data_IF_006852080513
#
_entry.id   IF_006852080513
#
_cell.length_a   1.000
_cell.length_b   1.000
_cell.length_c   1.000
_cell.angle_alpha   90.00
_cell.angle_beta   90.00
_cell.angle_gamma   90.00
#
_symmetry.space_group_name_H-M   'P 1'
#
loop_
_entity.id
_entity.type
_entity.pdbx_description
1 polymer ?
#
# COMPACT_ATOMS: atom_id res chain seq x y z
N UNK A 1 -3.64 15.39 2.96
CA UNK A 1 -4.25 14.81 2.79
C UNK A 1 -5.15 14.12 3.40
N UNK A 2 -4.70 13.40 4.82
CA UNK A 2 -5.38 12.90 4.99
C UNK A 2 -5.66 12.98 6.49
N UNK A 3 -6.71 12.74 6.87
CA UNK A 3 -7.00 13.15 8.49
C UNK A 3 -7.21 14.81 8.59
N UNK A 4 -7.37 15.36 9.95
CA UNK A 4 -7.56 16.46 9.89
C UNK A 4 -6.53 17.17 8.88
N UNK A 5 -7.22 18.52 8.53
CA UNK A 5 -6.26 19.46 7.47
C UNK A 5 -4.97 20.17 9.34
N UNK A 6 -3.87 20.51 8.33
CA UNK A 6 -2.82 20.68 8.74
C UNK A 6 -2.84 22.03 9.88
N UNK A 7 -3.83 23.01 9.48
CA UNK A 7 -3.77 24.18 9.99
C UNK A 7 -4.67 24.18 11.01
N UNK A 8 -5.52 22.97 11.43
CA UNK A 8 -6.31 22.60 12.35
C UNK A 8 -5.72 21.84 13.50
N UNK A 9 -4.26 21.37 13.26
CA UNK A 9 -3.55 20.65 14.33
C UNK A 9 -2.81 21.55 14.97
N UNK A 10 -2.62 21.23 16.54
CA UNK A 10 -2.85 21.88 17.55
C UNK A 10 -1.30 22.06 17.30
N UNK A 11 -0.39 23.44 17.99
CA UNK A 11 0.94 23.66 18.13
C UNK A 11 1.74 22.62 19.06
N UNK A 12 2.55 21.91 18.03
CA UNK A 12 3.27 20.94 18.77
C UNK A 12 4.99 21.84 19.48
N UNK A 13 5.18 21.53 20.19
CA UNK A 13 6.66 21.76 21.34
C UNK A 13 7.67 21.41 20.26
N UNK A 14 9.09 21.84 20.97
CA UNK A 14 10.27 21.70 19.87
C UNK A 14 10.58 20.58 19.31
N UNK A 15 9.72 19.45 20.31
CA UNK A 15 10.64 18.08 20.11
C UNK A 15 9.16 17.20 19.07
N UNK A 16 8.34 17.73 18.95
CA UNK A 16 7.29 17.42 18.14
C UNK A 16 7.19 17.36 16.80
N UNK A 17 6.61 16.37 16.38
CA UNK A 17 6.91 16.15 14.65
C UNK A 17 5.38 16.18 14.22
N UNK A 18 5.16 16.95 12.50
CA UNK A 18 4.13 16.44 11.85
C UNK A 18 4.58 15.69 11.02
N UNK A 19 3.58 14.60 10.61
CA UNK A 19 3.46 13.50 9.45
C UNK A 19 2.61 14.60 8.32
N UNK A 20 2.90 14.90 7.37
CA UNK A 20 2.35 15.54 6.22
C UNK A 20 2.33 14.35 5.18
N UNK A 21 0.81 14.05 4.89
CA UNK A 21 0.44 13.27 3.56
C UNK A 21 0.06 14.83 2.28
N UNK A 22 1.06 15.08 1.83
CA UNK A 22 0.93 16.03 0.50
C UNK A 22 0.25 15.41 -0.81
N UNK A 23 -0.50 16.08 -1.29
CA UNK A 23 -1.17 15.57 -3.03
C UNK A 23 -0.30 16.28 -3.77
N UNK A 24 -0.16 16.35 -5.05
CA UNK A 24 0.66 17.15 -6.29
C UNK A 24 -0.19 18.19 -6.20
N UNK A 25 -1.87 18.30 -5.98
CA UNK A 25 -2.36 20.07 -6.18
C UNK A 25 -2.60 20.40 -4.75
N UNK A 26 -1.55 19.83 -3.61
CA UNK A 26 -1.16 21.02 -2.53
C UNK A 26 -0.08 21.17 -2.73
N UNK A 27 1.36 20.63 -3.18
CA UNK A 27 2.09 20.54 -3.58
C UNK A 27 2.26 22.03 -4.04
N UNK A 28 1.71 22.04 -5.43
CA UNK A 28 1.35 23.20 -6.00
C UNK A 28 1.08 24.66 -5.64
N UNK A 29 0.82 24.70 -4.24
CA UNK A 29 -0.31 25.68 -3.38
C UNK A 29 1.19 26.02 -2.41
N UNK A 30 2.09 25.19 -2.33
CA UNK A 30 3.25 25.27 -1.15
C UNK A 30 4.77 25.82 -1.84
N UNK A 31 4.61 27.03 -2.23
CA UNK A 31 5.93 27.46 -3.12
C UNK A 31 7.15 27.92 -2.05
N UNK A 32 7.04 27.37 -0.50
CA UNK A 32 7.53 27.85 0.31
C UNK A 32 7.80 27.23 1.52
N UNK A 33 7.41 26.30 1.07
CA UNK A 33 7.29 25.11 2.22
C UNK A 33 8.55 24.41 2.43
N UNK A 34 9.33 23.79 3.27
CA UNK A 34 10.60 23.32 3.17
C UNK A 34 10.40 22.42 4.90
N UNK A 35 10.73 21.38 4.20
CA UNK A 35 10.33 20.12 5.23
C UNK A 35 11.69 19.21 5.76
N UNK A 36 11.57 19.13 7.10
CA UNK A 36 13.31 18.53 7.14
C UNK A 36 13.39 16.85 6.93
N UNK A 37 12.23 16.11 6.89
CA UNK A 37 12.46 15.10 5.98
C UNK A 37 11.49 14.74 4.57
N UNK A 38 11.48 15.18 3.33
CA UNK A 38 10.70 14.95 2.44
C UNK A 38 11.19 13.34 1.95
N UNK A 39 9.49 12.96 1.51
CA UNK A 39 9.71 11.48 0.65
C UNK A 39 8.80 11.44 -0.45
N UNK A 40 9.32 10.78 -1.02
CA UNK A 40 8.78 9.98 -2.43
C UNK A 40 8.81 8.98 -2.95
N UNK A 41 7.63 8.25 -2.82
CA UNK A 41 7.58 6.53 -2.87
C UNK A 41 7.70 6.36 -4.05
N UNK A 42 7.23 7.17 -5.08
CA UNK A 42 6.87 6.41 -6.42
C UNK A 42 6.09 7.63 -7.66
N UNK A 43 6.33 7.40 -8.82
CA UNK A 43 5.12 8.31 -9.91
C UNK A 43 4.80 7.52 -10.52
N UNK A 44 3.59 7.02 -10.76
CA UNK A 44 2.70 6.11 -11.63
C UNK A 44 1.67 7.31 -12.00
N UNK A 45 1.36 7.53 -13.25
CA UNK A 45 0.33 8.37 -14.16
C UNK A 45 -0.66 7.91 -13.59
N UNK A 46 -1.47 9.74 -13.15
CA UNK A 46 -2.04 10.18 -12.32
C UNK A 46 -2.65 11.49 -12.78
N UNK A 47 -3.88 12.08 -12.74
CA UNK A 47 -4.25 13.44 -13.00
C UNK A 47 -3.51 14.14 -13.54
N UNK A 48 -3.28 13.85 -14.43
CA UNK A 48 -2.50 13.91 -15.83
C UNK A 48 -3.16 14.78 -16.74
N UNK A 49 -4.48 15.20 -16.94
CA UNK A 49 -5.40 16.37 -17.22
C UNK A 49 -5.19 17.69 -16.59
N UNK A 50 -4.86 17.57 -15.32
CA UNK A 50 -4.46 18.83 -14.31
C UNK A 50 -3.48 19.10 -14.63
N UNK A 51 -2.19 18.43 -14.57
CA UNK A 51 -0.63 19.05 -14.84
C UNK A 51 -0.12 19.38 -16.12
N UNK A 52 -0.94 18.80 -16.86
CA UNK A 52 -0.54 19.00 -18.03
C UNK A 52 0.07 17.79 -18.95
N UNK A 53 -0.14 16.44 -18.43
CA UNK A 53 0.86 15.67 -18.68
C UNK A 53 1.91 14.65 -17.79
N UNK A 54 2.78 13.98 -18.26
CA UNK A 54 3.38 13.15 -17.15
C UNK A 54 4.41 14.15 -17.05
N UNK A 55 5.18 15.02 -17.51
CA UNK A 55 5.96 16.23 -17.16
C UNK A 55 5.38 16.86 -15.70
N UNK A 56 4.37 17.75 -16.27
CA UNK A 56 3.97 18.62 -15.39
C UNK A 56 3.72 17.90 -13.68
N UNK A 57 3.30 16.51 -13.90
CA UNK A 57 3.03 16.01 -12.84
C UNK A 57 4.04 15.43 -11.99
N UNK A 58 5.35 14.99 -12.74
CA UNK A 58 6.28 14.95 -11.86
C UNK A 58 6.97 16.01 -11.66
N UNK A 59 7.10 17.33 -12.37
CA UNK A 59 7.47 18.59 -11.30
C UNK A 59 6.64 18.98 -10.68
N UNK A 60 5.25 18.68 -10.46
CA UNK A 60 4.48 18.81 -8.96
C UNK A 60 5.02 18.12 -8.11
N UNK A 61 5.13 16.87 -8.03
CA UNK A 61 6.10 15.81 -7.02
C UNK A 61 7.47 16.28 -6.43
N UNK A 62 8.09 16.67 -6.95
CA UNK A 62 9.07 17.09 -7.50
C UNK A 62 9.25 18.20 -6.22
N UNK A 63 8.27 19.21 -6.13
CA UNK A 63 8.23 20.67 -5.04
C UNK A 63 8.21 19.67 -3.91
N UNK A 64 8.40 18.76 -3.19
CA UNK A 64 8.47 18.37 -2.04
C UNK A 64 9.61 18.12 -1.41
N UNK A 65 10.79 18.25 -2.39
CA UNK A 65 12.29 18.36 -1.71
C UNK A 65 12.40 19.77 -2.37
N UNK A 66 11.78 20.99 -2.58
CA UNK A 66 12.44 22.37 -2.84
C UNK A 66 12.35 23.25 -1.69
N UNK A 67 13.83 23.63 -1.60
CA UNK A 67 14.39 24.63 -0.62
C UNK A 67 15.31 23.54 0.53
N UNK A 68 15.37 22.18 0.07
CA UNK A 68 15.96 21.85 0.98
C UNK A 68 17.59 21.88 0.90
N UNK A 69 18.33 21.26 1.24
CA UNK A 69 19.87 21.73 1.87
C UNK A 69 20.60 20.91 2.80
N UNK A 70 21.36 21.67 3.38
CA UNK A 70 22.53 20.50 3.92
C UNK A 70 21.91 20.38 5.80
N UNK A 71 20.78 20.33 5.63
CA UNK A 71 20.48 20.46 7.00
C UNK A 71 18.85 19.49 6.98
N UNK A 72 18.50 19.23 5.50
CA UNK A 72 17.44 18.09 5.20
C UNK A 72 18.04 17.44 4.77
N UNK A 73 16.82 16.12 4.80
CA UNK A 73 17.15 14.72 4.07
C UNK A 73 16.05 14.52 3.50
N UNK A 74 16.18 14.08 1.95
CA UNK A 74 15.73 13.34 1.17
C UNK A 74 15.39 12.07 1.44
N UNK A 75 14.07 11.11 1.00
CA UNK A 75 14.55 9.67 0.71
C UNK A 75 13.33 9.42 -0.85
N UNK A 76 13.68 8.54 -1.54
CA UNK A 76 13.29 8.49 -2.78
C UNK A 76 13.35 7.25 -3.00
N UNK A 77 12.16 6.23 -3.56
CA UNK A 77 12.02 5.12 -4.00
C UNK A 77 13.00 5.27 -5.12
N UNK A 78 13.23 4.05 -5.49
CA UNK A 78 13.94 4.46 -7.39
C UNK A 78 13.55 2.98 -8.17
N UNK A 79 12.55 2.41 -7.74
CA UNK A 79 12.12 1.43 -8.58
C UNK A 79 11.64 1.76 -10.29
N UNK A 80 11.04 3.27 -10.16
CA UNK A 80 10.25 3.77 -11.52
C UNK A 80 10.87 4.62 -12.07
N UNK A 81 11.23 4.74 -13.03
CA UNK A 81 12.20 5.92 -14.19
C UNK A 81 12.19 7.45 -13.61
N UNK A 82 10.53 7.78 -13.14
CA UNK A 82 10.32 9.24 -12.74
C UNK A 82 11.15 9.68 -11.26
N UNK A 83 11.06 8.85 -10.29
CA UNK A 83 11.56 8.82 -9.21
C UNK A 83 12.75 8.77 -9.55
N UNK A 84 13.28 7.81 -10.06
CA UNK A 84 14.71 7.47 -9.86
C UNK A 84 15.72 8.59 -10.92
N UNK A 85 14.96 9.58 -11.74
CA UNK A 85 15.15 10.58 -12.39
C UNK A 85 15.31 11.64 -11.61
N UNK A 86 14.51 12.01 -10.67
CA UNK A 86 14.60 13.21 -9.49
C UNK A 86 15.61 12.93 -8.47
N UNK A 87 15.81 11.35 -8.22
CA UNK A 87 17.29 10.73 -7.04
C UNK A 87 18.17 11.26 -8.03
N UNK A 88 18.46 10.68 -9.33
CA UNK A 88 19.58 11.18 -10.03
C UNK A 88 19.76 12.72 -10.34
N UNK A 89 19.51 13.53 -10.03
CA UNK A 89 19.13 14.97 -10.03
C UNK A 89 19.60 15.47 -8.47
N UNK A 90 19.28 15.25 -7.51
CA UNK A 90 19.07 15.15 -6.11
C UNK A 90 20.53 15.09 -5.30
N UNK A 91 21.40 14.28 -6.53
CA UNK A 91 22.28 13.49 -5.87
C UNK A 91 23.66 14.84 -6.24
N UNK A 92 23.18 15.72 -6.71
CA UNK A 92 23.56 17.34 -7.29
C UNK A 92 23.76 18.26 -6.30
N UNK A 93 22.59 17.71 -5.76
CA UNK A 93 22.16 19.00 -4.61
C UNK A 93 22.91 19.19 -2.90
N UNK A 94 23.31 20.00 -1.94
CA UNK A 94 23.99 19.81 -1.20
C UNK A 94 22.91 19.26 0.17
N UNK A 95 22.52 18.27 -0.08
CA UNK A 95 22.00 17.41 1.01
C UNK A 95 22.58 17.11 2.18
N UNK A 96 21.54 16.80 3.34
CA UNK A 96 22.41 16.57 4.55
C UNK A 96 22.13 14.79 4.54
N UNK A 97 21.10 14.54 3.43
CA UNK A 97 21.42 13.05 3.66
C UNK A 97 20.52 12.90 2.35
N UNK A 98 21.15 12.27 1.22
CA UNK A 98 19.94 11.47 0.17
C UNK A 98 19.75 9.96 0.08
N UNK A 99 18.62 9.15 0.39
CA UNK A 99 18.06 7.80 0.76
C UNK A 99 17.39 7.26 -0.07
N UNK A 100 18.03 6.70 -1.32
CA UNK A 100 17.44 5.57 -1.77
C UNK A 100 16.94 4.43 -1.21
N UNK A 101 15.43 4.23 -1.81
CA UNK A 101 14.82 3.12 -1.91
C UNK A 101 14.39 2.13 -2.53
N UNK A 102 14.69 1.11 -2.39
CA UNK A 102 14.00 -0.42 -3.96
C UNK A 102 13.34 -1.45 -2.86
N UNK A 103 12.89 -1.99 -3.47
CA UNK A 103 12.07 -3.63 -3.81
C UNK A 103 12.72 -4.30 -4.57
N UNK A 104 13.17 -3.62 -5.22
CA UNK A 104 13.65 -4.85 -7.12
C UNK A 104 15.07 -5.24 -6.92
N UNK A 105 16.07 -4.98 -5.25
CA UNK A 105 17.15 -5.73 -5.29
C UNK A 105 18.61 -4.50 -4.26
N UNK A 106 19.13 -4.65 -4.27
CA UNK A 106 20.45 -4.30 -3.41
C UNK A 106 20.70 -2.42 -4.26
N UNK A 107 20.66 -1.93 -2.99
CA UNK A 107 20.51 -0.58 -3.23
C UNK A 107 21.52 0.08 -2.50
N UNK A 108 22.82 0.42 -3.07
CA UNK A 108 24.00 0.68 -2.12
C UNK A 108 23.87 2.06 -1.78
N UNK A 109 24.19 2.03 -0.21
CA UNK A 109 23.56 3.57 0.36
C UNK A 109 22.62 3.91 0.49
N UNK A 110 21.81 2.94 0.81
CA UNK A 110 19.71 3.09 0.89
C UNK A 110 19.46 2.47 1.48
N UNK A 111 17.82 2.04 1.87
CA UNK A 111 17.46 1.00 2.43
C UNK A 111 16.56 0.08 0.80
N UNK A 112 16.60 -1.10 1.41
CA UNK A 112 16.52 -1.98 0.64
C UNK A 112 15.72 -3.73 0.74
N UNK A 113 14.66 -4.45 0.36
CA UNK A 113 14.42 -5.52 0.22
C UNK A 113 15.55 -6.18 -0.20
N UNK A 114 15.78 -7.39 0.19
CA UNK A 114 16.68 -8.47 -0.05
C UNK A 114 16.22 -9.73 0.43
N UNK A 115 15.80 -10.96 -0.13
CA UNK A 115 15.30 -12.12 0.34
C UNK A 115 14.43 -12.25 1.42
N UNK A 116 13.32 -11.20 1.34
CA UNK A 116 12.63 -11.00 2.51
C UNK A 116 12.58 -10.31 3.55
N UNK A 117 14.01 -9.55 3.22
CA UNK A 117 14.94 -8.86 4.55
C UNK A 117 14.49 -7.21 4.42
N UNK A 118 14.31 -6.41 5.23
CA UNK A 118 14.92 -4.48 4.96
C UNK A 118 16.50 -4.68 5.48
N UNK A 119 16.74 -4.29 4.64
CA UNK A 119 18.33 -3.62 4.46
C UNK A 119 18.56 -2.56 4.51
N UNK A 120 19.37 -1.95 5.62
CA UNK A 120 20.13 -0.80 6.14
C UNK A 120 21.24 -0.85 5.43
N UNK A 121 21.76 -0.01 4.12
CA UNK A 121 23.05 0.13 3.52
C UNK A 121 23.42 1.29 3.75
N UNK A 122 23.00 2.28 4.17
CA UNK A 122 23.14 3.59 4.53
C UNK A 122 24.73 4.21 4.88
N UNK A 123 24.92 3.38 6.16
CA UNK A 123 26.36 3.23 6.37
C UNK A 123 27.63 2.60 6.02
N UNK A 124 26.93 2.26 4.71
CA UNK A 124 28.00 1.34 3.52
C UNK A 124 28.58 -0.11 4.61
N UNK A 125 27.53 -0.42 5.74
CA UNK A 125 27.63 -2.22 5.88
C UNK A 125 25.81 -2.40 5.82
N UNK A 126 25.73 -3.33 4.63
CA UNK A 126 24.70 -3.57 4.83
C UNK A 126 24.00 -4.32 6.02
N UNK A 127 23.02 -4.02 6.81
CA UNK A 127 22.36 -4.79 7.91
C UNK A 127 21.07 -5.30 7.75
N UNK A 128 20.66 -6.18 8.15
CA UNK A 128 19.18 -6.63 8.14
C UNK A 128 18.65 -6.10 9.67
N UNK A 129 17.86 -5.39 9.22
CA UNK A 129 16.85 -4.59 9.80
C UNK A 129 15.52 -5.22 10.41
N UNK A 130 14.63 -5.80 9.30
CA UNK A 130 13.19 -6.44 9.92
C UNK A 130 13.11 -7.90 8.62
N UNK A 131 12.56 -8.63 9.32
CA UNK A 131 11.49 -9.80 8.52
C UNK A 131 10.80 -9.59 7.87
N UNK A 132 10.31 -9.02 6.96
CA UNK A 132 9.06 -8.89 6.31
C UNK A 132 7.99 -9.90 6.77
N UNK A 133 8.36 -11.14 6.52
CA UNK A 133 7.76 -12.47 6.66
C UNK A 133 6.48 -12.38 8.05
N UNK A 134 7.87 -11.81 8.99
CA UNK A 134 7.13 -11.73 10.75
C UNK A 134 5.96 -10.80 10.56
N UNK A 135 5.64 -9.80 9.42
CA UNK A 135 4.52 -8.61 9.16
C UNK A 135 3.46 -9.19 8.38
N UNK A 136 2.47 -10.16 9.11
CA UNK A 136 1.42 -10.09 8.47
C UNK A 136 0.45 -9.24 8.13
N UNK A 137 0.63 -8.10 8.83
CA UNK A 137 -0.33 -6.94 8.63
C UNK A 137 0.35 -6.32 7.48
N UNK A 138 1.51 -6.53 6.44
CA UNK A 138 1.81 -5.47 5.75
C UNK A 138 2.72 -6.47 4.89
N UNK A 139 1.82 -7.32 3.58
CA UNK A 139 2.04 -8.26 3.11
C UNK A 139 2.91 -7.49 1.21
N UNK A 140 3.74 -7.74 0.61
CA UNK A 140 4.10 -7.54 -0.31
C UNK A 140 4.79 -6.21 -0.58
N UNK A 141 5.28 -6.25 -1.54
CA UNK A 141 6.47 -5.88 -2.16
C UNK A 141 6.48 -4.12 -1.32
N UNK A 142 5.24 -3.68 -1.99
CA UNK A 142 4.72 -2.44 -1.81
C UNK A 142 4.68 -1.74 -0.21
N UNK A 143 4.47 -2.87 0.69
CA UNK A 143 4.67 -2.60 2.11
C UNK A 143 6.07 -2.16 2.31
N UNK A 144 6.62 -3.80 1.70
CA UNK A 144 8.34 -3.21 2.09
C UNK A 144 8.92 -1.95 1.95
N UNK A 145 8.41 -1.42 0.39
CA UNK A 145 9.13 0.06 0.60
C UNK A 145 8.33 0.64 1.60
N UNK A 146 7.14 0.79 2.08
CA UNK A 146 6.53 1.77 2.80
C UNK A 146 7.41 1.54 4.30
N UNK A 147 7.41 0.32 4.62
CA UNK A 147 8.63 0.15 5.76
C UNK A 147 10.01 0.36 5.74
N UNK A 148 10.61 0.06 4.77
CA UNK A 148 11.85 0.26 4.53
C UNK A 148 11.72 2.51 4.92
N UNK A 149 10.68 3.00 3.96
CA UNK A 149 10.63 4.32 4.12
C UNK A 149 10.07 5.05 5.38
N UNK A 150 9.73 4.56 5.97
CA UNK A 150 8.85 4.63 7.60
C UNK A 150 10.24 4.63 8.77
N UNK A 151 10.84 3.39 8.05
CA UNK A 151 12.05 3.20 9.10
C UNK A 151 13.24 4.30 8.53
N UNK A 152 13.47 4.55 7.18
CA UNK A 152 14.33 5.23 7.20
C UNK A 152 13.99 7.28 7.03
N UNK A 153 12.52 7.30 7.48
CA UNK A 153 12.50 8.55 8.52
C UNK A 153 12.38 9.16 9.26
N UNK A 154 11.76 8.16 10.05
CA UNK A 154 12.32 7.61 11.47
C UNK A 154 13.79 8.55 12.28
N UNK A 155 14.85 7.60 11.28
CA UNK A 155 15.78 7.22 11.69
C UNK A 155 16.68 8.71 11.58
N UNK A 156 16.07 9.82 9.92
CA UNK A 156 16.62 10.75 10.21
C UNK A 156 15.81 11.96 10.48
N UNK A 157 14.98 11.34 11.37
CA UNK A 157 14.42 12.85 12.54
C UNK A 157 15.02 12.73 13.64
N UNK A 158 15.61 11.58 14.14
CA UNK A 158 16.64 11.28 15.12
C UNK A 158 17.80 11.50 15.17
N UNK A 159 18.37 12.72 16.13
CA UNK A 159 19.59 12.70 16.21
C UNK A 159 20.36 11.37 16.31
N UNK A 160 20.40 10.72 17.58
CA UNK A 160 21.00 9.60 17.71
C UNK A 160 20.39 8.18 17.40
N UNK A 161 20.43 6.99 16.77
CA UNK A 161 20.00 5.97 16.39
C UNK A 161 21.13 4.86 17.07
N UNK A 162 20.79 4.72 18.36
CA UNK A 162 21.46 3.77 19.21
C UNK A 162 20.52 2.29 19.11
N UNK A 163 21.06 0.99 19.38
CA UNK A 163 20.53 -0.18 19.07
C UNK A 163 19.18 -0.23 19.32
N UNK A 164 19.10 0.17 20.74
CA UNK A 164 17.26 0.23 21.85
C UNK A 164 16.42 1.13 20.94
N UNK A 165 16.94 2.09 19.90
CA UNK A 165 15.83 3.34 19.36
C UNK A 165 16.06 2.49 17.98
N UNK A 166 16.46 1.64 17.83
CA UNK A 166 16.26 1.00 16.38
C UNK A 166 15.29 -0.06 16.73
N UNK A 167 15.48 -1.00 17.82
CA UNK A 167 14.72 -2.32 18.42
C UNK A 167 13.46 -1.69 18.19
N UNK A 168 13.42 -0.27 19.28
CA UNK A 168 12.02 0.41 19.32
C UNK A 168 10.95 0.35 18.14
N UNK A 169 11.88 0.84 17.20
CA UNK A 169 11.39 1.17 15.90
C UNK A 169 10.43 0.08 15.09
N UNK A 170 11.54 -0.96 15.34
CA UNK A 170 10.93 -2.25 14.29
C UNK A 170 9.87 -3.00 15.53
N UNK A 171 9.71 -2.84 16.73
CA UNK A 171 8.66 -3.06 17.66
C UNK A 171 7.48 -2.34 17.04
N UNK A 172 7.59 -0.73 16.84
CA UNK A 172 6.45 -0.34 16.38
C UNK A 172 5.93 -0.47 15.25
N UNK A 173 6.84 -0.66 14.19
CA UNK A 173 6.31 -1.20 12.42
C UNK A 173 5.46 -2.68 12.99
N UNK A 174 6.33 -3.31 13.46
CA UNK A 174 5.73 -5.22 13.82
C UNK A 174 4.36 -4.90 14.39
N UNK A 175 3.93 -3.86 15.68
CA UNK A 175 2.46 -3.56 16.34
C UNK A 175 1.44 -2.83 15.17
N UNK A 176 2.07 -2.61 14.08
CA UNK A 176 0.78 -1.70 13.34
C UNK A 176 0.10 -2.94 12.11
N UNK A 177 -0.98 -2.51 12.66
CA UNK A 177 -2.13 -3.12 12.09
C UNK A 177 -2.05 -3.28 11.15
N UNK A 178 -1.90 -2.43 10.44
CA UNK A 178 -2.48 -1.93 9.23
C UNK A 178 -3.59 -0.95 8.49
N UNK A 179 -4.33 -0.73 7.42
CA UNK A 179 -4.96 0.21 7.33
C UNK A 179 -6.14 -0.39 7.29
N UNK A 180 -7.13 0.02 7.95
CA UNK A 180 -8.47 -0.64 7.61
C UNK A 180 -8.80 -0.03 5.76
N UNK A 181 -9.51 -1.93 5.14
CA UNK A 181 -9.72 -2.17 3.76
C UNK A 181 -8.92 -1.82 3.09
N UNK A 182 -7.72 -2.03 3.22
CA UNK A 182 -6.07 -1.73 2.44
C UNK A 182 -5.22 -3.36 2.94
N UNK A 183 -5.59 -4.15 2.43
CA UNK A 183 -5.41 -5.91 2.37
C UNK A 183 -5.60 -5.92 4.09
N UNK A 184 -6.38 -5.50 4.75
CA UNK A 184 -6.68 -5.73 6.08
C UNK A 184 -6.53 -7.27 6.33
N UNK A 185 -6.33 -7.61 7.22
CA UNK A 185 -6.23 -9.16 7.60
C UNK A 185 -7.42 -9.54 8.56
N UNK A 186 -8.65 -9.99 8.18
CA UNK A 186 -9.40 -9.82 9.25
C UNK A 186 -9.63 -10.57 10.06
N UNK A 187 -8.79 -11.75 9.54
CA UNK A 187 -8.77 -13.12 10.55
C UNK A 187 -8.45 -14.51 9.55
N UNK A 188 -9.06 -15.49 10.25
CA UNK A 188 -8.85 -17.05 9.45
C UNK A 188 -10.38 -17.53 10.29
N UNK A 189 -10.12 -18.88 9.37
CA UNK A 189 -10.95 -20.15 9.56
C UNK A 189 -10.00 -21.38 9.46
N UNK A 190 -9.54 -21.88 10.77
CA UNK A 190 -8.50 -22.80 9.80
C UNK A 190 -7.24 -22.06 9.31
N UNK A 191 -7.04 -22.56 8.02
CA UNK A 191 -5.41 -22.07 7.10
C UNK A 191 -6.20 -21.15 6.38
N UNK A 192 -7.85 -20.87 5.83
CA UNK A 192 -8.34 -20.07 5.13
C UNK A 192 -8.19 -18.73 5.85
N UNK A 193 -7.60 -17.76 5.12
CA UNK A 193 -7.26 -16.10 5.44
C UNK A 193 -8.65 -15.53 4.85
N UNK A 194 -8.78 -14.16 5.66
CA UNK A 194 -9.87 -13.62 5.20
C UNK A 194 -9.09 -12.01 4.67
N UNK A 195 -9.53 -11.55 3.64
CA UNK A 195 -8.40 -10.42 4.04
C UNK A 195 -9.41 -8.86 2.88
N UNK A 196 -9.56 -7.81 3.30
CA UNK A 196 -10.52 -6.96 3.01
C UNK A 196 -9.38 -5.90 2.13
N UNK A 197 -9.45 -5.91 0.89
CA UNK A 197 -8.76 -4.92 0.44
C UNK A 197 -9.79 -3.38 -0.11
N UNK A 198 -11.18 -3.43 -0.05
CA UNK A 198 -11.90 -2.79 -0.68
C UNK A 198 -12.07 -1.13 -0.78
N UNK A 199 -10.89 -0.65 -0.51
CA UNK A 199 -9.96 0.77 -1.00
C UNK A 199 -9.67 0.14 -2.75
N UNK A 200 -9.15 -0.78 -3.33
CA UNK A 200 -8.57 -1.06 -4.37
C UNK A 200 -9.90 -0.47 -5.20
N UNK A 201 -10.34 0.47 -6.06
CA UNK A 201 -10.98 0.96 -6.22
C UNK A 201 -10.74 1.00 -8.07
N UNK A 202 -9.66 0.52 -8.15
CA UNK A 202 -9.21 0.31 -9.88
C UNK A 202 -8.08 -1.25 -10.10
N UNK A 203 -8.35 -1.27 -10.88
CA UNK A 203 -7.03 -2.81 -11.45
C UNK A 203 -6.31 -2.28 -10.76
N UNK A 204 -5.24 -1.11 -11.39
CA UNK A 204 -3.98 -0.95 -10.58
C UNK A 204 -3.85 -0.84 -9.33
N UNK A 205 -4.69 -0.73 -8.04
CA UNK A 205 -5.07 -0.90 -6.50
C UNK A 205 -5.05 -2.17 -6.41
N UNK A 206 -5.70 -3.14 -7.52
CA UNK A 206 -6.27 -4.59 -6.85
C UNK A 206 -4.87 -5.45 -7.45
N UNK A 207 -4.00 -4.73 -8.34
CA UNK A 207 -2.40 -5.42 -8.69
C UNK A 207 -2.01 -5.79 -7.55
N UNK A 208 -1.72 -5.01 -6.70
CA UNK A 208 -1.36 -4.66 -5.32
C UNK A 208 -1.62 -6.07 -4.60
N UNK A 209 -2.78 -6.66 -4.17
CA UNK A 209 -3.27 -7.11 -3.09
C UNK A 209 -3.17 -8.90 -3.97
N UNK A 210 -3.64 -8.69 -5.78
CA UNK A 210 -3.43 -9.92 -6.57
C UNK A 210 -1.81 -10.34 -6.61
N UNK A 211 -0.97 -9.65 -6.19
CA UNK A 211 0.51 -9.92 -6.31
C UNK A 211 1.09 -10.62 -5.41
N UNK A 212 0.10 -10.24 -4.06
CA UNK A 212 0.82 -10.25 -2.40
C UNK A 212 0.46 -11.82 -2.04
N UNK A 213 -0.76 -12.19 -2.81
CA UNK A 213 -1.63 -13.28 -2.23
C UNK A 213 -0.94 -14.40 -3.59
N UNK A 214 -0.98 -15.87 -2.84
CA UNK A 214 -1.24 -16.70 -3.72
C UNK A 214 -2.49 -17.44 -3.58
N UNK A 215 -2.84 -18.38 -4.31
CA UNK A 215 -3.92 -19.48 -3.74
C UNK A 215 -5.67 -18.35 -3.76
N UNK A 216 -5.26 -17.52 -4.64
CA UNK A 216 -6.57 -16.46 -4.60
C UNK A 216 -7.94 -17.13 -4.91
N UNK A 217 -9.03 -17.10 -4.13
CA UNK A 217 -10.69 -17.08 -4.09
C UNK A 217 -11.06 -15.21 -4.12
N UNK A 218 -11.08 -14.36 -5.41
CA UNK A 218 -11.19 -13.15 -5.42
C UNK A 218 -12.61 -12.95 -5.51
N UNK A 219 -13.13 -11.55 -5.01
CA UNK A 219 -13.96 -11.29 -5.03
C UNK A 219 -14.16 -10.03 -5.75
N UNK A 220 -14.68 -9.41 -6.62
CA UNK A 220 -14.46 -8.74 -7.26
C UNK A 220 -15.99 -7.95 -8.15
N UNK A 221 -15.82 -6.54 -8.60
CA UNK A 221 -16.70 -6.04 -9.33
C UNK A 221 -17.05 -4.82 -8.20
N UNK A 222 -18.12 -4.29 -9.17
CA UNK A 222 -18.44 -2.83 -8.32
C UNK A 222 -18.71 -1.78 -9.72
N UNK A 223 -18.90 -0.66 -10.16
CA UNK A 223 -18.89 0.52 -11.29
C UNK A 223 -16.83 0.39 -11.63
N UNK A 224 -16.61 -0.59 -12.82
CA UNK A 224 -15.57 -0.55 -13.57
C UNK A 224 -14.63 1.20 -13.83
N UNK A 225 -13.56 0.92 -13.80
CA UNK A 225 -12.90 2.40 -14.26
C UNK A 225 -12.78 1.74 -16.02
N UNK A 226 -12.10 3.05 -16.54
CA UNK A 226 -11.87 2.41 -18.32
C UNK A 226 -10.86 1.42 -18.42
N UNK A 227 -11.07 0.03 -18.96
CA UNK A 227 -10.01 -0.84 -19.13
C UNK A 227 -10.37 -1.88 -18.29
N UNK A 228 -11.21 -1.55 -17.32
CA UNK A 228 -11.84 -2.90 -16.02
C UNK A 228 -10.50 -3.86 -15.50
N UNK A 229 -10.21 -4.60 -16.05
CA UNK A 229 -9.50 -5.73 -15.16
C UNK A 229 -8.48 -6.35 -15.96
N UNK A 230 -8.64 -5.60 -17.49
CA UNK A 230 -7.35 -6.71 -18.15
C UNK A 230 -6.26 -6.22 -17.75
N UNK A 231 -5.95 -5.27 -17.58
CA UNK A 231 -4.25 -5.02 -16.85
C UNK A 231 -3.66 -6.08 -16.17
N UNK A 232 -4.66 -6.94 -15.41
CA UNK A 232 -4.60 -7.85 -14.65
C UNK A 232 -4.02 -9.12 -14.81
N UNK A 233 -4.10 -9.33 -16.12
CA UNK A 233 -4.27 -10.50 -16.96
C UNK A 233 -2.79 -11.23 -16.49
N UNK A 234 -1.58 -10.58 -16.27
CA UNK A 234 -0.46 -11.48 -15.40
C UNK A 234 -0.28 -12.15 -14.30
N UNK A 235 -1.35 -11.72 -13.45
CA UNK A 235 -2.03 -12.11 -12.28
C UNK A 235 -2.85 -13.26 -11.87
N UNK A 236 -3.93 -13.26 -13.04
CA UNK A 236 -4.76 -14.40 -13.30
C UNK A 236 -4.19 -15.86 -12.76
N UNK A 237 -3.30 -16.37 -13.16
CA UNK A 237 -2.53 -17.67 -12.44
C UNK A 237 -2.39 -17.73 -11.06
N UNK A 238 -2.37 -16.73 -9.86
CA UNK A 238 -2.71 -16.86 -8.58
C UNK A 238 -4.06 -17.01 -8.24
N UNK A 239 -4.91 -16.81 -9.10
CA UNK A 239 -6.42 -16.65 -8.76
C UNK A 239 -7.12 -17.90 -9.25
N UNK A 240 -7.50 -18.86 -7.71
CA UNK A 240 -8.29 -19.84 -7.67
C UNK A 240 -9.76 -20.12 -8.58
N UNK A 241 -10.29 -18.72 -7.78
CA UNK A 241 -11.86 -18.76 -8.22
C UNK A 241 -12.24 -17.46 -7.83
N UNK A 242 -12.54 -16.74 -9.18
CA UNK A 242 -13.40 -15.30 -9.18
C UNK A 242 -15.02 -15.38 -8.97
N UNK A 243 -15.65 -14.67 -7.45
CA UNK A 243 -17.31 -14.10 -7.43
C UNK A 243 -16.82 -12.96 -7.83
N UNK A 244 -17.96 -12.20 -8.77
CA UNK A 244 -18.60 -11.13 -9.48
C UNK A 244 -19.29 -11.07 -8.98
N UNK A 245 -19.60 -9.36 -8.48
CA UNK A 245 -20.32 -8.58 -7.58
C UNK A 245 -20.66 -7.24 -8.44
N UNK A 246 -22.13 -6.90 -8.11
CA UNK A 246 -22.25 -5.36 -8.90
C UNK A 246 -22.27 -5.31 -11.00
N UNK A 247 -22.29 -4.12 -11.13
CA UNK A 247 -22.50 -3.81 -12.37
C UNK A 247 -21.80 -4.34 -13.38
N UNK A 248 -20.05 -4.43 -13.04
CA UNK A 248 -19.00 -4.98 -13.70
C UNK A 248 -18.92 -6.44 -14.28
N UNK A 249 -19.89 -6.97 -13.53
CA UNK A 249 -19.58 -8.43 -13.42
C UNK A 249 -20.10 -9.46 -14.97
N UNK A 250 -20.38 -8.90 -15.31
CA UNK A 250 -20.43 -9.84 -16.61
C UNK A 250 -19.45 -9.44 -17.56
N UNK A 251 -18.85 -7.95 -17.41
CA UNK A 251 -17.71 -7.31 -17.98
C UNK A 251 -16.74 -8.19 -17.81
N UNK A 252 -16.68 -8.78 -16.29
CA UNK A 252 -15.58 -9.52 -15.61
C UNK A 252 -15.25 -10.84 -16.04
N UNK A 253 -16.27 -11.51 -15.92
CA UNK A 253 -16.83 -12.87 -16.66
C UNK A 253 -16.13 -12.90 -17.70
N UNK A 254 -16.80 -12.05 -19.13
CA UNK A 254 -16.16 -11.87 -19.97
C UNK A 254 -14.64 -11.61 -20.48
N UNK A 255 -14.02 -11.00 -19.89
CA UNK A 255 -12.49 -10.89 -19.42
C UNK A 255 -11.39 -11.90 -18.91
N UNK A 256 -12.43 -13.04 -18.16
CA UNK A 256 -11.96 -13.91 -17.33
C UNK A 256 -12.12 -14.92 -17.50
N UNK A 257 -12.94 -15.28 -18.97
CA UNK A 257 -13.10 -16.33 -20.05
C UNK A 257 -12.01 -17.40 -20.32
N UNK A 258 -11.88 -18.36 -19.98
CA UNK A 258 -11.43 -19.64 -20.39
C UNK A 258 -10.03 -19.22 -19.82
N UNK A 259 -9.65 -18.29 -18.59
CA UNK A 259 -8.46 -18.26 -17.86
C UNK A 259 -9.01 -18.27 -16.73
N UNK A 260 -9.98 -18.16 -15.68
CA UNK A 260 -10.26 -18.36 -14.27
C UNK A 260 -11.53 -18.58 -14.73
N UNK A 261 -11.96 -19.21 -13.20
CA UNK A 261 -13.60 -19.91 -13.16
C UNK A 261 -14.08 -18.65 -12.43
N UNK A 262 -15.50 -18.92 -12.87
CA UNK A 262 -16.06 -17.41 -12.24
C UNK A 262 -17.52 -17.95 -11.82
N UNK A 263 -18.03 -16.68 -10.99
CA UNK A 263 -19.35 -17.25 -10.18
C UNK A 263 -19.81 -16.01 -9.91
N UNK A 264 -21.23 -15.03 -10.95
CA UNK A 264 -22.12 -14.04 -11.01
C UNK A 264 -22.61 -14.11 -9.38
N UNK A 265 -21.79 -13.77 -8.36
CA UNK A 265 -22.25 -14.25 -6.96
C UNK A 265 -23.86 -12.76 -6.41
N UNK A 266 -23.89 -11.95 -7.54
CA UNK A 266 -24.93 -10.99 -7.23
C UNK A 266 -24.40 -9.88 -6.20
N UNK A 267 -24.37 -10.07 -4.99
CA UNK A 267 -23.95 -9.43 -3.73
C UNK A 267 -22.82 -9.89 -2.99
N UNK A 268 -22.15 -8.93 -2.11
CA UNK A 268 -21.39 -9.15 -1.59
C UNK A 268 -21.40 -10.10 -0.30
N UNK A 269 -22.38 -10.35 0.16
CA UNK A 269 -22.56 -11.62 1.10
C UNK A 269 -22.56 -12.92 0.40
N UNK A 270 -23.39 -12.86 -0.21
CA UNK A 270 -23.44 -14.67 -1.47
C UNK A 270 -21.50 -15.04 -1.80
N UNK A 271 -21.21 -13.53 -2.22
CA UNK A 271 -20.05 -14.04 -2.78
C UNK A 271 -19.27 -14.15 -1.85
N UNK A 272 -19.18 -13.86 -0.50
CA UNK A 272 -18.22 -14.53 0.28
C UNK A 272 -18.38 -15.11 1.21
N UNK A 273 -19.89 -16.11 0.88
CA UNK A 273 -20.00 -17.17 1.49
C UNK A 273 -19.50 -18.41 0.75
N UNK A 274 -19.79 -17.82 -0.76
CA UNK A 274 -19.63 -18.84 -1.28
C UNK A 274 -18.22 -18.88 -2.02
N UNK A 275 -16.71 -18.42 -1.86
CA UNK A 275 -15.99 -17.84 -1.71
C UNK A 275 -15.62 -18.81 -0.23
N UNK A 276 -15.82 -18.59 0.63
CA UNK A 276 -15.85 -19.59 2.22
C UNK A 276 -15.51 -20.88 1.49
N UNK A 277 -16.87 -21.32 1.34
CA UNK A 277 -17.50 -22.59 1.31
C UNK A 277 -16.53 -23.14 0.32
N UNK A 278 -15.85 -23.14 -0.74
CA UNK A 278 -15.01 -23.18 -2.17
C UNK A 278 -14.18 -23.82 -1.59
N UNK A 279 -13.29 -22.40 -0.65
CA UNK A 279 -11.60 -22.68 -0.25
C UNK A 279 -11.82 -23.22 0.95
N UNK A 280 -12.51 -23.71 1.51
CA UNK A 280 -12.62 -24.50 2.80
C UNK A 280 -12.06 -25.85 2.78
N UNK A 281 -11.03 -26.11 3.28
CA UNK A 281 -10.05 -27.45 3.21
C UNK A 281 -9.23 -27.16 1.65
N UNK A 282 -9.01 -25.79 1.49
CA UNK A 282 -7.99 -25.52 0.02
C UNK A 282 -6.82 -24.95 1.28
N UNK A 283 -5.99 -25.73 1.73
CA UNK A 283 -4.57 -24.98 1.96
C UNK A 283 -4.31 -23.88 1.76
N UNK A 284 -4.02 -22.94 2.97
CA UNK A 284 -3.01 -21.39 2.39
C UNK A 284 -3.67 -20.59 2.20
N UNK A 285 -5.31 -20.98 1.03
CA UNK A 285 -6.09 -20.35 0.61
C UNK A 285 -6.56 -18.78 1.09
N UNK A 286 -7.02 -17.56 0.39
CA UNK A 286 -7.30 -16.62 0.70
C UNK A 286 -8.94 -16.22 -0.09
N UNK A 287 -9.81 -15.85 0.91
CA UNK A 287 -10.38 -15.27 0.00
C UNK A 287 -10.23 -13.86 0.52
N UNK A 288 -10.08 -13.08 -0.60
CA UNK A 288 -9.86 -11.54 -0.81
C UNK A 288 -11.13 -11.01 -1.76
N UNK A 289 -11.42 -9.78 -0.55
CA UNK A 289 -12.10 -8.88 -1.32
C UNK A 289 -11.25 -7.42 -1.96
N UNK A 290 -10.98 -7.61 -3.10
CA UNK A 290 -10.22 -6.42 -3.81
C UNK A 290 -10.82 -5.91 -5.23
N UNK A 291 -11.53 -5.70 -4.86
CA UNK A 291 -12.75 -4.93 -5.86
C UNK A 291 -12.72 -4.52 -7.65
N UNK A 292 -11.37 -3.77 -8.21
CA UNK A 292 -11.16 -3.14 -8.80
C UNK A 292 -11.80 -2.49 -9.62
N UNK A 293 -13.07 -2.12 -8.96
CA UNK A 293 -14.07 -0.98 -8.75
C UNK A 293 -15.08 -0.28 -7.47
N UNK A 294 -15.21 1.01 -8.19
CA UNK A 294 -15.68 1.80 -7.23
C UNK A 294 -17.05 1.02 -6.80
N UNK A 295 -17.64 1.54 -5.35
CA UNK A 295 -18.76 0.79 -4.70
C UNK A 295 -20.47 1.49 -4.77
N UNK A 296 -20.48 2.40 -5.45
CA UNK A 296 -21.51 3.33 -6.02
C UNK A 296 -22.84 2.89 -6.51
N UNK A 297 -22.52 1.71 -6.63
CA UNK A 297 -23.40 0.45 -7.65
C UNK A 297 -24.53 0.09 -6.53
N UNK A 298 -23.73 -0.13 -5.23
CA UNK A 298 -24.39 -1.41 -3.79
C UNK A 298 -24.13 -0.72 -2.66
N UNK A 299 -23.32 0.20 -2.55
CA UNK A 299 -22.57 0.69 -1.36
C UNK A 299 -22.14 2.04 -0.90
N UNK A 300 -22.59 2.94 -0.45
CA UNK A 300 -22.15 4.67 -0.08
C UNK A 300 -21.16 4.96 -0.57
N UNK A 301 -20.23 3.87 0.11
CA UNK A 301 -18.93 3.89 -0.02
C UNK A 301 -17.89 2.86 -0.06
N UNK A 302 -16.65 3.08 -0.34
CA UNK A 302 -15.69 1.66 -0.52
C UNK A 302 -15.30 1.45 1.26
N UNK A 303 -15.25 2.04 2.27
CA UNK A 303 -15.48 1.82 3.82
C UNK A 303 -16.70 1.04 4.07
N UNK A 304 -17.82 1.69 3.79
CA UNK A 304 -19.16 0.55 3.87
C UNK A 304 -19.22 -0.67 3.58
N UNK A 305 -18.32 -0.78 1.74
CA UNK A 305 -18.49 -1.96 1.47
C UNK A 305 -17.78 -3.15 2.42
N UNK A 306 -16.68 -2.85 2.77
CA UNK A 306 -15.05 -2.93 3.32
C UNK A 306 -15.77 -3.53 5.07
N UNK A 307 -16.62 -2.50 5.31
CA UNK A 307 -17.41 -2.92 6.49
C UNK A 307 -18.27 -4.13 6.46
N UNK A 308 -19.15 -4.15 5.56
CA UNK A 308 -19.77 -4.93 5.26
C UNK A 308 -19.33 -6.56 4.86
N UNK A 309 -18.13 -6.54 4.14
CA UNK A 309 -17.50 -7.74 4.13
C UNK A 309 -16.67 -8.16 5.63
N UNK A 310 -16.39 -7.34 6.26
CA UNK A 310 -16.33 -7.85 7.96
C UNK A 310 -17.05 -8.19 8.80
N UNK A 311 -18.79 -8.17 8.35
CA UNK A 311 -19.34 -8.49 9.29
C UNK A 311 -20.32 -9.70 8.80
N UNK A 312 -19.61 -10.07 7.01
CA UNK A 312 -20.24 -11.22 6.90
C UNK A 312 -19.37 -12.53 7.04
N UNK A 313 -17.66 -12.09 6.97
CA UNK A 313 -16.74 -12.72 7.32
C UNK A 313 -16.85 -13.20 9.26
N UNK A 314 -17.35 -12.14 9.68
CA UNK A 314 -17.75 -12.33 11.08
C UNK A 314 -18.70 -13.34 11.41
N UNK A 315 -19.63 -13.26 10.96
CA UNK A 315 -20.79 -14.25 10.56
C UNK A 315 -20.24 -15.83 10.35
N UNK A 316 -19.10 -16.02 9.67
CA UNK A 316 -18.43 -17.28 9.10
C UNK A 316 -18.80 -18.53 10.89
N UNK A 317 -19.36 -19.56 10.70
CA UNK A 317 -19.40 -20.16 11.59
C UNK A 317 -17.09 -20.77 11.84
N UNK A 318 -16.78 -20.72 12.91
CA UNK A 318 -15.24 -21.00 12.98
C UNK A 318 -14.24 -20.31 12.65
N UNK A 319 -14.58 -18.84 12.30
CA UNK A 319 -14.17 -17.61 12.26
C UNK A 319 -13.28 -17.27 13.44
N UNK A 320 -11.98 -16.67 13.27
CA UNK A 320 -11.38 -16.03 14.49
C UNK A 320 -10.43 -14.97 14.08
N UNK A 321 -10.38 -14.16 14.75
CA UNK A 321 -10.57 -12.57 14.11
C UNK A 321 -8.97 -12.39 14.29
N UNK A 322 -8.00 -11.76 13.29
CA UNK A 322 -6.91 -11.50 13.43
C UNK A 322 -6.62 -10.59 14.85
N UNK A 323 -6.10 -11.12 15.68
CA UNK A 323 -5.43 -10.15 16.94
C UNK A 323 -5.20 -8.90 16.74
N UNK A 324 -5.48 -7.56 16.62
CA UNK A 324 -4.93 -6.11 16.19
C UNK A 324 -4.63 -6.22 17.42
N UNK A 325 -2.77 -5.72 17.79
CA UNK A 325 -2.41 -5.30 18.82
C UNK A 325 -2.95 -3.96 19.03
N UNK A 326 -3.75 -4.20 20.13
CA UNK A 326 -4.26 -2.97 21.18
C UNK A 326 -3.37 -1.64 20.58
N UNK A 327 -4.16 -0.57 19.90
CA UNK A 327 -3.67 0.79 19.81
C UNK A 327 -4.27 1.13 20.78
N UNK A 328 -3.20 1.30 21.65
CA UNK A 328 -3.12 2.73 23.10
C UNK A 328 -2.87 3.88 22.64
#
# INVERSE_FOLDING_TARGET
>A
NIGAPALSLDALGTDGVYVLELSSYQLDLLPRAVFDVAVLLNITPDHLDRHGGMDGYVAAKRRIFQGQGSTQTAIVGVDDTHAKSIFDDLHTCDLAALTPISTRGVCAGGIYLNEGWIIDDRGGNAEPIIDMHSLAALPGDHNAQNVATAYGAVTAILETTTADVRTGIVEAIARFPGLAHRQELLGAKGALRFVNDSKATNAEAAAHALSAYENIYWIAGGIAKDGGIAALEPLFDRVQHAFLIGEAADDFEATLEGRVSTTLSGDLANATQQATDMAVGDGNAVVLLSPACASFDQFPSFEARGDAFREAVAAIPGFVPHATGDAA
#
